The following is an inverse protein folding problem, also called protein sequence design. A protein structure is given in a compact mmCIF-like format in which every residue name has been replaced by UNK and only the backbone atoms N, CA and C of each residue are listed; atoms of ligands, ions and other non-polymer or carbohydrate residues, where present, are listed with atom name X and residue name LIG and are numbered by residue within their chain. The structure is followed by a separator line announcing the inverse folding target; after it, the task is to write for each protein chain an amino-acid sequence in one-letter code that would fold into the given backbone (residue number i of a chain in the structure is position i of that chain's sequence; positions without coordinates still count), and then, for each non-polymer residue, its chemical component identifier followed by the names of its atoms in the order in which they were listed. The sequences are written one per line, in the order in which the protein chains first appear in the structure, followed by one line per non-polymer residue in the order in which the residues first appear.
data_IF_508706753611
#
_entry.id   IF_508706753611
#
_cell.length_a   1.000
_cell.length_b   1.000
_cell.length_c   1.000
_cell.angle_alpha   90.00
_cell.angle_beta   90.00
_cell.angle_gamma   90.00
#
_symmetry.space_group_name_H-M   'P 1'
#
loop_
_entity.id
_entity.type
_entity.pdbx_description
1 polymer ?
#
# COMPACT_ATOMS: atom_id res chain seq x y z
N UNK A 1 64.45 -11.19 -27.24
CA UNK A 1 63.95 -10.41 -27.90
C UNK A 1 62.68 -9.87 -27.71
N UNK A 2 62.14 -10.83 -28.45
CA UNK A 2 59.99 -10.79 -28.56
C UNK A 2 59.76 -10.75 -27.32
N UNK A 3 60.21 -12.01 -26.32
CA UNK A 3 59.27 -11.80 -25.04
C UNK A 3 59.62 -10.24 -24.24
N UNK A 4 60.47 -9.42 -25.11
CA UNK A 4 60.30 -7.83 -23.79
C UNK A 4 59.66 -7.02 -24.62
N UNK A 5 58.92 -7.17 -26.01
CA UNK A 5 58.07 -6.28 -26.31
C UNK A 5 56.59 -6.56 -26.53
N UNK A 6 55.81 -8.42 -25.55
CA UNK A 6 54.74 -8.82 -25.59
C UNK A 6 54.34 -7.80 -23.63
N UNK A 7 55.42 -7.80 -23.08
CA UNK A 7 55.06 -7.42 -21.51
C UNK A 7 55.30 -5.95 -21.70
N UNK A 8 56.02 -4.70 -22.62
CA UNK A 8 55.47 -3.35 -22.48
C UNK A 8 53.38 -3.28 -23.12
N UNK A 9 53.49 -4.05 -23.72
CA UNK A 9 51.83 -3.87 -24.82
C UNK A 9 51.03 -4.20 -23.34
N UNK A 10 51.36 -5.24 -22.44
CA UNK A 10 50.30 -5.80 -21.27
C UNK A 10 50.30 -4.42 -20.28
N UNK A 11 51.27 -3.97 -19.68
CA UNK A 11 51.25 -3.09 -19.48
C UNK A 11 50.24 -1.33 -19.59
N UNK A 12 50.60 -1.49 -21.19
CA UNK A 12 49.79 -0.04 -21.47
C UNK A 12 48.33 -0.48 -21.44
N UNK A 13 48.21 -1.83 -21.88
CA UNK A 13 46.37 -2.19 -21.78
C UNK A 13 45.38 -1.58 -19.99
N UNK A 14 46.37 -1.93 -19.20
CA UNK A 14 46.21 -1.93 -17.57
C UNK A 14 46.09 -0.60 -17.21
N UNK A 15 46.77 0.41 -17.99
CA UNK A 15 46.90 1.75 -18.23
C UNK A 15 45.33 2.78 -18.05
N UNK A 16 44.45 1.95 -19.24
CA UNK A 16 43.26 2.64 -19.92
C UNK A 16 42.25 2.31 -19.28
N UNK A 17 42.47 1.55 -17.64
CA UNK A 17 41.26 1.20 -16.95
C UNK A 17 40.70 2.49 -15.93
N UNK A 18 42.13 3.31 -15.53
CA UNK A 18 41.80 3.69 -14.44
C UNK A 18 42.14 5.25 -14.37
N UNK A 19 41.14 6.21 -15.45
CA UNK A 19 41.06 7.48 -15.43
C UNK A 19 39.20 7.79 -16.00
N UNK A 20 38.29 7.73 -15.17
CA UNK A 20 37.32 8.61 -15.43
C UNK A 20 36.83 9.31 -14.42
N UNK A 21 37.41 10.25 -14.09
CA UNK A 21 37.05 11.55 -12.80
C UNK A 21 36.97 12.72 -13.94
N UNK A 22 35.54 12.92 -13.55
CA UNK A 22 34.88 14.01 -14.06
C UNK A 22 33.65 14.07 -13.16
N UNK A 23 33.65 15.01 -11.58
CA UNK A 23 33.63 16.46 -11.92
C UNK A 23 32.11 16.71 -11.56
N UNK A 24 31.70 16.52 -10.33
CA UNK A 24 30.57 17.16 -9.58
C UNK A 24 30.74 18.12 -8.12
N UNK A 25 30.48 18.91 -8.79
CA UNK A 25 30.62 20.69 -8.30
C UNK A 25 29.86 20.55 -6.64
N UNK A 26 30.57 21.21 -5.84
CA UNK A 26 30.07 21.86 -4.58
C UNK A 26 28.89 22.55 -4.86
N UNK A 27 27.62 22.61 -4.53
CA UNK A 27 26.85 23.37 -4.38
C UNK A 27 25.98 22.32 -3.70
N UNK A 28 25.05 23.30 -2.67
CA UNK A 28 23.87 22.64 -1.98
C UNK A 28 23.75 21.66 -0.87
N UNK A 29 24.43 21.64 -0.07
CA UNK A 29 24.65 20.90 1.22
C UNK A 29 23.95 22.16 2.42
N UNK A 30 22.44 22.39 2.20
CA UNK A 30 21.96 23.29 3.06
C UNK A 30 20.60 23.11 3.23
N UNK A 31 19.93 22.27 3.21
CA UNK A 31 18.35 22.62 3.88
C UNK A 31 18.07 21.11 4.56
N UNK A 32 18.45 21.39 5.90
CA UNK A 32 18.17 20.30 6.55
C UNK A 32 18.53 20.75 8.28
N UNK A 33 18.03 22.17 8.43
CA UNK A 33 17.83 22.28 10.03
C UNK A 33 16.27 23.40 9.93
N UNK A 34 15.60 23.51 11.11
CA UNK A 34 14.41 24.27 11.38
C UNK A 34 13.39 23.94 10.96
N UNK A 35 12.55 23.28 11.59
CA UNK A 35 11.43 23.42 12.63
C UNK A 35 11.13 22.56 13.68
N UNK A 36 11.66 22.92 14.91
CA UNK A 36 11.49 22.25 15.86
C UNK A 36 10.44 23.46 16.89
N UNK A 37 9.35 23.05 17.73
CA UNK A 37 8.68 23.85 18.51
C UNK A 37 8.06 25.16 18.25
N UNK A 38 6.29 24.81 18.15
CA UNK A 38 5.92 25.86 18.51
C UNK A 38 4.59 25.36 19.53
N UNK A 39 5.32 25.41 21.22
CA UNK A 39 4.43 25.46 22.39
C UNK A 39 3.50 27.37 21.67
N UNK A 40 2.17 27.08 21.93
CA UNK A 40 1.73 28.14 21.95
C UNK A 40 0.36 28.10 23.52
N UNK A 41 1.41 28.43 24.66
CA UNK A 41 0.25 28.92 25.82
C UNK A 41 -0.18 30.49 25.51
N UNK A 42 -2.02 30.39 25.42
CA UNK A 42 -2.04 31.88 25.93
C UNK A 42 -3.09 31.58 27.17
N UNK A 43 -2.55 31.97 28.04
CA UNK A 43 -3.61 32.32 29.36
C UNK A 43 -4.71 33.56 29.17
N UNK A 44 -5.66 33.30 29.80
CA UNK A 44 -6.74 34.32 30.39
C UNK A 44 -7.98 33.53 30.25
N UNK A 45 -8.53 33.57 31.65
CA UNK A 45 -9.17 33.82 32.27
C UNK A 45 -10.63 34.57 32.43
N UNK A 46 -11.75 33.84 32.02
CA UNK A 46 -12.89 34.60 32.90
C UNK A 46 -13.73 33.62 33.77
N UNK A 47 -14.08 33.46 35.25
CA UNK A 47 -14.75 33.02 35.72
C UNK A 47 -16.28 32.91 35.29
N UNK A 48 -17.14 31.97 35.65
CA UNK A 48 -17.88 32.04 36.83
C UNK A 48 -19.33 30.94 36.74
N UNK A 49 -19.21 30.27 38.21
CA UNK A 49 -20.53 29.80 39.01
C UNK A 49 -20.88 28.33 38.33
N UNK A 50 -21.26 27.55 38.52
CA UNK A 50 -22.19 27.16 40.21
C UNK A 50 -22.54 25.62 40.48
N UNK A 51 -22.89 24.92 41.30
CA UNK A 51 -23.61 23.85 42.18
C UNK A 51 -22.70 22.75 41.61
N UNK A 52 -22.31 22.31 42.47
CA UNK A 52 -23.32 21.04 43.93
C UNK A 52 -23.72 20.08 43.62
N UNK A 53 -23.93 18.80 44.00
CA UNK A 53 -23.81 18.32 45.46
C UNK A 53 -23.36 16.54 45.79
N UNK A 54 -22.67 16.24 46.01
CA UNK A 54 -22.52 15.27 46.88
C UNK A 54 -23.38 14.03 47.00
N UNK A 55 -22.85 13.13 46.80
CA UNK A 55 -23.45 11.96 48.11
C UNK A 55 -23.10 10.04 46.96
N UNK A 56 -21.60 9.62 47.44
CA UNK A 56 -21.82 8.49 48.85
C UNK A 56 -22.68 7.25 48.39
N UNK A 57 -20.90 6.26 48.08
CA UNK A 57 -20.91 4.87 48.69
C UNK A 57 -22.20 4.65 48.65
N UNK A 58 -22.24 2.65 48.22
CA UNK A 58 -22.92 1.62 48.60
C UNK A 58 -22.07 0.27 48.32
N UNK A 59 -21.23 -0.09 49.26
CA UNK A 59 -20.93 -1.38 48.76
C UNK A 59 -21.91 -2.37 49.18
N UNK A 60 -22.18 -3.69 48.64
CA UNK A 60 -22.53 -4.99 48.84
C UNK A 60 -22.03 -5.95 48.27
N UNK A 61 -21.36 -6.59 49.87
CA UNK A 61 -20.70 -8.19 49.38
C UNK A 61 -21.91 -9.71 49.88
N UNK A 62 -22.00 -10.27 49.19
CA UNK A 62 -21.90 -11.79 49.96
C UNK A 62 -22.49 -12.71 49.27
N UNK A 63 -21.89 -13.81 48.64
CA UNK A 63 -22.00 -15.21 48.79
C UNK A 63 -23.26 -15.59 48.49
N UNK A 64 -22.55 -17.03 47.67
CA UNK A 64 -22.96 -18.05 48.04
C UNK A 64 -24.45 -18.92 47.56
N UNK A 65 -24.71 -19.74 46.99
CA UNK A 65 -24.91 -21.34 47.18
C UNK A 65 -24.66 -22.02 45.69
N UNK A 66 -23.99 -23.57 46.02
CA UNK A 66 -24.00 -24.59 45.35
C UNK A 66 -24.63 -25.50 45.40
N UNK A 67 -25.86 -26.00 44.14
CA UNK A 67 -26.54 -26.98 44.40
C UNK A 67 -26.25 -27.57 42.79
N UNK A 68 -25.72 -29.31 42.92
CA UNK A 68 -25.73 -29.59 42.07
C UNK A 68 -26.89 -30.30 41.88
N UNK A 69 -27.19 -30.46 40.35
CA UNK A 69 -27.95 -31.93 39.79
C UNK A 69 -27.88 -32.73 38.14
N UNK A 70 -27.43 -33.65 38.38
CA UNK A 70 -27.34 -34.61 37.06
C UNK A 70 -28.40 -34.81 36.24
N UNK A 71 -29.29 -34.94 35.21
CA UNK A 71 -30.11 -35.73 34.59
C UNK A 71 -29.78 -35.99 33.16
N UNK A 72 -29.87 -36.58 32.25
CA UNK A 72 -30.05 -36.98 31.07
C UNK A 72 -30.41 -36.63 29.87
N UNK A 73 -29.54 -36.57 29.06
CA UNK A 73 -29.97 -36.20 27.50
C UNK A 73 -31.50 -37.38 27.13
N UNK A 74 -32.59 -36.63 26.14
CA UNK A 74 -32.21 -37.26 24.91
C UNK A 74 -31.81 -36.42 23.64
N UNK A 75 -31.82 -36.89 22.54
CA UNK A 75 -31.16 -36.32 21.30
C UNK A 75 -32.56 -36.02 20.59
N UNK A 76 -32.85 -34.70 20.49
CA UNK A 76 -34.08 -34.80 19.29
C UNK A 76 -33.35 -33.27 18.48
N UNK A 77 -33.55 -33.52 16.92
CA UNK A 77 -32.98 -32.65 16.19
C UNK A 77 -34.16 -31.08 16.13
N UNK A 78 -33.56 -30.51 16.45
CA UNK A 78 -34.32 -29.18 16.35
C UNK A 78 -33.87 -28.92 15.22
N UNK A 79 -34.31 -28.15 14.27
CA UNK A 79 -34.48 -27.50 12.99
C UNK A 79 -33.70 -26.18 13.29
N UNK A 80 -32.20 -26.11 13.48
CA UNK A 80 -31.92 -24.54 13.99
C UNK A 80 -31.96 -24.02 12.44
N UNK A 81 -32.80 -22.93 12.36
CA UNK A 81 -33.08 -22.16 11.36
C UNK A 81 -31.90 -20.97 11.71
N UNK A 82 -30.84 -21.24 10.65
CA UNK A 82 -29.46 -20.05 10.64
C UNK A 82 -30.44 -18.92 10.06
N UNK A 83 -31.12 -18.39 11.27
CA UNK A 83 -30.41 -17.17 10.90
C UNK A 83 -29.41 -16.84 10.81
N UNK A 84 -29.19 -16.36 9.47
CA UNK A 84 -28.24 -15.56 8.78
C UNK A 84 -27.94 -14.16 9.65
N UNK A 85 -26.78 -14.16 10.81
CA UNK A 85 -26.58 -12.49 11.09
C UNK A 85 -27.11 -11.87 9.78
N UNK A 86 -28.15 -10.93 10.42
CA UNK A 86 -28.44 -9.65 9.17
C UNK A 86 -26.99 -8.79 9.41
N UNK A 87 -26.17 -8.34 8.18
CA UNK A 87 -25.25 -7.73 7.96
C UNK A 87 -25.79 -6.56 8.95
N UNK A 88 -24.50 -6.29 9.53
CA UNK A 88 -24.92 -4.93 10.55
C UNK A 88 -24.72 -3.80 8.79
N UNK A 89 -26.09 -2.95 9.00
CA UNK A 89 -26.27 -1.99 7.93
C UNK A 89 -25.41 -0.73 8.20
N UNK A 90 -24.24 -0.37 9.00
CA UNK A 90 -23.35 0.32 9.42
C UNK A 90 -22.20 0.75 8.67
N UNK A 91 -22.12 0.45 7.76
CA UNK A 91 -20.49 0.62 6.55
C UNK A 91 -21.00 2.22 5.93
N UNK A 92 -22.30 2.85 5.88
CA UNK A 92 -22.59 3.98 5.47
C UNK A 92 -21.84 5.36 6.06
N UNK A 93 -21.43 5.43 7.73
CA UNK A 93 -21.09 6.53 8.13
C UNK A 93 -19.33 6.38 8.35
N UNK A 94 -19.00 6.15 8.07
CA UNK A 94 -17.15 6.34 8.59
C UNK A 94 -16.44 6.82 8.16
N UNK A 95 -17.08 8.35 7.56
CA UNK A 95 -16.49 9.64 7.73
C UNK A 95 -17.67 10.95 7.60
N UNK A 96 -17.55 12.40 7.87
CA UNK A 96 -17.93 13.06 7.30
C UNK A 96 -17.61 13.43 5.92
N UNK A 97 -18.38 13.36 4.92
CA UNK A 97 -18.28 12.90 3.46
C UNK A 97 -18.89 11.44 2.58
N UNK A 98 -19.37 10.62 3.60
CA UNK A 98 -19.68 9.23 2.99
C UNK A 98 -18.47 7.94 2.92
N UNK A 99 -18.70 6.72 1.87
CA UNK A 99 -17.71 6.18 2.12
C UNK A 99 -16.85 6.47 0.82
N UNK A 100 -15.46 6.71 1.40
CA UNK A 100 -14.67 7.35 0.14
C UNK A 100 -14.55 5.69 -0.80
N UNK A 101 -15.10 5.17 -1.23
CA UNK A 101 -15.41 4.37 -2.36
C UNK A 101 -16.57 4.15 -2.58
N UNK A 102 -16.53 4.38 -4.47
CA UNK A 102 -17.94 4.46 -5.18
C UNK A 102 -18.86 3.84 -5.12
N UNK A 103 -18.85 2.85 -3.86
CA UNK A 103 -19.56 1.32 -3.49
C UNK A 103 -19.20 1.10 -2.19
N UNK A 104 -20.26 0.30 -2.00
CA UNK A 104 -20.36 -0.50 -0.86
C UNK A 104 -19.32 -1.10 0.02
N UNK A 105 -18.27 -0.73 0.79
CA UNK A 105 -17.13 -1.83 1.28
C UNK A 105 -17.81 -2.26 2.51
N UNK A 106 -17.48 -3.69 2.26
CA UNK A 106 -18.12 -4.81 3.45
C UNK A 106 -17.40 -4.33 4.80
N UNK A 107 -18.20 -4.56 5.54
CA UNK A 107 -17.76 -5.03 6.91
C UNK A 107 -16.69 -6.19 6.93
N UNK A 108 -16.70 -7.10 6.33
CA UNK A 108 -16.19 -8.33 5.97
C UNK A 108 -15.76 -8.18 5.25
N UNK A 109 -14.04 -8.83 5.63
CA UNK A 109 -12.64 -8.98 4.97
C UNK A 109 -12.99 -9.88 3.59
N UNK A 110 -12.71 -9.68 2.19
CA UNK A 110 -12.40 -10.62 1.64
C UNK A 110 -12.08 -10.30 -0.11
N UNK A 111 -11.35 -10.33 -0.49
CA UNK A 111 -10.63 -10.64 -1.52
C UNK A 111 -9.94 -11.73 -1.02
N UNK A 112 -10.43 -12.89 -1.51
CA UNK A 112 -9.32 -14.47 -1.55
C UNK A 112 -7.92 -14.23 -1.64
N UNK A 113 -7.80 -13.17 -2.91
CA UNK A 113 -6.45 -12.33 -3.38
C UNK A 113 -5.66 -11.75 -2.63
N UNK A 114 -5.88 -11.03 -1.33
CA UNK A 114 -5.42 -10.07 -0.78
C UNK A 114 -4.31 -11.09 -0.43
N UNK A 115 -3.05 -10.24 0.05
CA UNK A 115 -2.31 -10.64 0.49
C UNK A 115 -1.91 -11.50 2.42
N UNK A 116 -2.00 -12.70 1.97
CA UNK A 116 -1.86 -13.42 3.57
C UNK A 116 -1.46 -12.92 4.63
N UNK A 117 0.17 -11.83 4.01
CA UNK A 117 0.70 -11.42 5.34
C UNK A 117 -0.05 -9.66 5.94
N UNK A 118 -0.91 -9.49 5.30
CA UNK A 118 -1.86 -7.88 5.51
C UNK A 118 -2.27 -7.98 6.78
N UNK A 119 -1.56 -7.29 7.68
CA UNK A 119 -2.27 -7.27 9.43
C UNK A 119 -3.35 -6.08 9.04
N UNK A 120 -4.34 -6.91 9.62
CA UNK A 120 -6.05 -5.91 9.94
C UNK A 120 -5.62 -4.18 9.95
N UNK A 121 -5.03 -4.06 10.94
CA UNK A 121 -4.67 -2.60 11.04
C UNK A 121 -3.77 -1.45 10.13
N UNK A 122 -3.63 -2.77 8.71
CA UNK A 122 -2.28 -1.66 8.01
C UNK A 122 -1.20 -1.36 8.39
N UNK A 123 -0.82 -2.04 9.95
CA UNK A 123 0.60 -1.34 10.45
C UNK A 123 1.53 -1.74 9.76
N UNK A 124 1.66 -3.06 8.56
CA UNK A 124 2.59 -3.38 7.86
C UNK A 124 2.36 -2.96 6.28
N UNK A 125 2.14 -1.58 5.87
CA UNK A 125 1.95 -1.48 4.78
C UNK A 125 2.39 -0.11 4.78
N UNK A 126 3.04 0.13 3.34
CA UNK A 126 3.81 1.58 3.07
C UNK A 126 2.73 2.53 3.34
N UNK A 127 1.46 2.80 2.98
CA UNK A 127 0.74 3.46 3.13
C UNK A 127 -0.30 3.29 3.94
N UNK A 128 0.56 3.69 5.34
CA UNK A 128 -0.71 2.94 6.90
C UNK A 128 -1.76 3.85 6.93
N UNK A 129 -2.08 5.42 6.63
CA UNK A 129 -2.71 6.24 7.49
C UNK A 129 -3.78 6.11 6.50
N UNK A 130 -3.76 5.22 4.95
CA UNK A 130 -4.97 4.87 3.90
C UNK A 130 -6.22 3.95 5.09
N UNK A 131 -6.91 4.89 5.72
CA UNK A 131 -7.84 4.19 7.16
C UNK A 131 -8.97 3.83 6.48
N UNK A 132 -9.53 4.17 5.51
CA UNK A 132 -10.57 3.09 4.61
C UNK A 132 -10.60 1.85 4.32
N UNK A 133 -9.32 1.19 3.71
CA UNK A 133 -9.00 0.32 3.76
C UNK A 133 -8.45 -0.65 5.15
N UNK A 134 -8.86 -0.20 6.25
CA UNK A 134 -8.36 -0.91 7.06
C UNK A 134 -8.96 -1.73 7.65
N UNK A 135 -9.79 -2.72 7.24
CA UNK A 135 -10.26 -4.01 8.18
C UNK A 135 -10.08 -4.77 7.28
N UNK A 136 -9.01 -5.26 5.70
CA UNK A 136 -8.80 -5.88 5.06
C UNK A 136 -9.78 -6.11 3.97
N UNK A 137 -10.89 -5.32 3.65
CA UNK A 137 -11.80 -5.22 2.69
C UNK A 137 -10.72 -4.87 1.28
N UNK A 138 -10.67 -5.84 0.11
CA UNK A 138 -9.87 -5.83 -0.48
C UNK A 138 -10.73 -4.95 -1.88
N UNK A 139 -10.02 -4.30 -2.76
CA UNK A 139 -10.29 -4.14 -3.74
C UNK A 139 -10.58 -5.43 -4.76
N UNK A 140 -11.40 -5.14 -5.97
CA UNK A 140 -11.35 -5.95 -6.95
C UNK A 140 -10.21 -5.23 -7.99
N UNK A 141 -9.92 -6.84 -8.78
CA UNK A 141 -8.64 -6.30 -9.62
C UNK A 141 -9.58 -5.91 -10.69
N UNK A 142 -8.73 -4.96 -11.36
CA UNK A 142 -9.38 -4.53 -12.51
C UNK A 142 -8.47 -4.83 -13.71
N UNK A 143 -9.39 -5.53 -14.37
CA UNK A 143 -8.97 -6.01 -15.86
C UNK A 143 -8.48 -4.55 -16.74
N UNK A 144 -7.22 -5.28 -17.45
CA UNK A 144 -6.88 -4.11 -18.68
C UNK A 144 -7.74 -3.48 -19.01
N UNK A 145 -7.80 -2.11 -19.55
CA UNK A 145 -8.60 -1.47 -20.04
C UNK A 145 -9.96 -1.42 -19.80
N UNK A 146 -10.45 -2.20 -18.40
CA UNK A 146 -11.84 -2.16 -17.95
C UNK A 146 -12.16 -1.06 -17.25
N UNK A 147 -13.50 -0.17 -17.67
CA UNK A 147 -13.76 0.88 -17.49
C UNK A 147 -15.07 0.73 -16.08
N UNK A 148 -15.25 -0.38 -15.96
CA UNK A 148 -16.61 -1.19 -15.00
C UNK A 148 -16.04 -0.68 -13.25
N UNK A 149 -15.30 -0.49 -12.93
CA UNK A 149 -14.48 -0.07 -12.20
C UNK A 149 -13.33 0.75 -11.94
N UNK A 150 -12.79 1.76 -11.19
CA UNK A 150 -14.11 2.57 -10.40
C UNK A 150 -14.55 3.50 -11.72
N UNK A 151 -16.10 3.93 -11.59
CA UNK A 151 -17.04 4.24 -12.34
C UNK A 151 -16.38 5.44 -13.09
N UNK A 152 -16.21 6.51 -12.31
CA UNK A 152 -15.93 7.65 -12.24
C UNK A 152 -14.23 7.74 -11.99
N UNK A 153 -13.40 8.87 -12.74
CA UNK A 153 -12.30 9.18 -12.35
C UNK A 153 -12.22 10.77 -12.11
N UNK A 154 -11.62 10.69 -11.49
CA UNK A 154 -11.02 12.08 -10.51
C UNK A 154 -10.93 13.22 -11.80
N UNK A 155 -11.48 14.38 -11.65
CA UNK A 155 -10.68 15.39 -12.16
C UNK A 155 -9.61 15.47 -11.78
N UNK A 156 -7.96 16.11 -12.63
CA UNK A 156 -6.75 16.38 -12.32
C UNK A 156 -6.24 17.47 -13.76
N UNK A 157 -5.76 18.23 -13.54
CA UNK A 157 -5.25 19.03 -14.51
C UNK A 157 -4.32 18.11 -15.26
N UNK A 158 -4.13 18.47 -16.63
CA UNK A 158 -3.96 17.76 -17.60
C UNK A 158 -2.02 18.10 -18.01
N UNK A 159 -1.89 19.45 -17.31
CA UNK A 159 -0.76 19.59 -16.81
C UNK A 159 0.41 19.22 -15.51
N UNK A 160 -0.95 18.92 -14.60
CA UNK A 160 -0.02 18.43 -13.09
C UNK A 160 0.33 16.41 -13.64
N UNK A 161 -0.87 16.09 -14.66
CA UNK A 161 -1.16 14.45 -14.87
C UNK A 161 0.59 14.19 -15.99
N UNK A 162 1.27 15.76 -16.84
CA UNK A 162 2.02 15.70 -17.15
C UNK A 162 3.37 15.96 -16.83
N UNK A 163 3.77 16.33 -15.22
CA UNK A 163 4.65 16.58 -14.99
C UNK A 163 5.03 15.69 -13.73
N UNK A 164 3.93 14.89 -13.27
CA UNK A 164 3.88 13.58 -12.56
C UNK A 164 4.33 12.67 -13.65
N UNK A 165 4.27 12.42 -14.24
CA UNK A 165 4.34 11.19 -15.62
C UNK A 165 5.90 11.74 -16.04
N UNK A 166 6.31 12.42 -16.31
CA UNK A 166 7.75 13.29 -16.88
C UNK A 166 8.42 12.80 -15.54
N UNK A 167 8.37 13.29 -14.22
CA UNK A 167 9.07 13.01 -13.15
C UNK A 167 9.06 11.66 -12.75
N UNK A 168 8.30 10.77 -12.51
CA UNK A 168 8.11 9.52 -11.93
C UNK A 168 7.72 8.32 -13.14
N UNK A 169 7.64 8.54 -14.17
CA UNK A 169 6.81 7.97 -14.83
C UNK A 169 7.93 6.59 -15.34
N UNK A 170 9.26 6.94 -15.70
CA UNK A 170 10.34 6.08 -15.80
C UNK A 170 11.22 5.30 -14.60
N UNK A 171 11.40 5.68 -13.29
CA UNK A 171 10.82 5.48 -12.10
C UNK A 171 10.09 4.28 -11.77
N UNK A 172 8.95 4.68 -12.21
CA UNK A 172 8.16 3.59 -12.11
C UNK A 172 8.21 2.22 -12.79
N UNK A 173 8.15 2.79 -14.45
CA UNK A 173 8.56 1.76 -15.27
C UNK A 173 9.44 0.98 -14.50
N UNK A 174 11.14 1.10 -14.71
CA UNK A 174 12.59 0.34 -13.77
C UNK A 174 11.81 -0.38 -12.68
N UNK A 175 11.11 0.30 -11.57
CA UNK A 175 10.83 -0.37 -10.54
C UNK A 175 9.91 -2.10 -10.94
N UNK A 176 8.84 -1.51 -11.54
CA UNK A 176 8.16 -2.63 -12.22
C UNK A 176 8.95 -3.74 -12.40
N UNK A 177 9.77 -3.32 -13.09
CA UNK A 177 10.31 -4.33 -14.12
C UNK A 177 11.35 -4.78 -13.25
N UNK A 178 11.68 -4.32 -11.93
CA UNK A 178 12.24 -5.02 -10.67
C UNK A 178 11.36 -5.91 -10.20
N UNK A 179 10.51 -5.61 -9.81
CA UNK A 179 9.56 -6.87 -9.04
C UNK A 179 9.08 -7.98 -10.30
N UNK A 180 8.94 -7.89 -11.64
CA UNK A 180 8.46 -8.61 -12.84
C UNK A 180 10.21 -9.25 -12.61
N UNK A 181 11.01 -9.04 -12.49
CA UNK A 181 12.74 -10.01 -12.67
C UNK A 181 12.63 -10.95 -11.35
N UNK A 182 12.39 -10.33 -10.83
CA UNK A 182 11.41 -11.70 -9.17
C UNK A 182 11.58 -12.76 -9.55
N UNK A 183 11.00 -13.09 -10.38
CA UNK A 183 10.62 -14.78 -11.60
C UNK A 183 12.30 -15.28 -11.66
N UNK A 184 13.15 -14.95 -12.07
CA UNK A 184 13.99 -15.81 -11.96
C UNK A 184 14.80 -15.89 -10.53
N UNK A 185 14.66 -15.28 -9.77
CA UNK A 185 15.24 -15.51 -7.85
C UNK A 185 14.19 -16.65 -8.08
N UNK A 186 12.60 -16.50 -8.11
CA UNK A 186 11.68 -17.19 -7.39
C UNK A 186 11.83 -18.83 -8.03
N UNK A 187 12.11 -18.84 -9.11
CA UNK A 187 12.82 -20.02 -10.24
C UNK A 187 14.07 -21.06 -9.47
N UNK A 188 14.97 -19.99 -9.27
CA UNK A 188 15.94 -20.58 -8.91
C UNK A 188 16.40 -20.82 -7.48
N UNK A 189 15.09 -21.26 -6.41
CA UNK A 189 14.83 -20.95 -5.47
C UNK A 189 16.22 -20.20 -4.30
N UNK A 190 16.10 -19.03 -5.08
CA UNK A 190 16.81 -18.18 -4.37
C UNK A 190 16.35 -16.74 -3.46
N UNK A 191 15.14 -17.46 -2.69
CA UNK A 191 13.90 -16.39 -1.98
C UNK A 191 14.99 -15.14 -1.19
N UNK A 192 15.99 -15.82 0.00
CA UNK A 192 16.31 -15.08 0.61
C UNK A 192 17.44 -13.76 -0.23
N UNK A 193 17.47 -14.03 -1.45
CA UNK A 193 18.25 -12.78 -2.53
C UNK A 193 17.69 -12.38 -2.45
N UNK A 194 15.99 -12.11 -2.75
CA UNK A 194 15.18 -11.00 -3.26
C UNK A 194 15.07 -9.95 -1.85
N UNK A 195 15.67 -8.70 -2.50
CA UNK A 195 15.63 -7.25 -1.48
C UNK A 195 14.58 -7.58 -0.59
N UNK A 196 14.08 -6.56 0.45
CA UNK A 196 13.31 -6.35 1.12
C UNK A 196 12.51 -5.36 0.89
N UNK A 197 11.39 -5.20 0.91
CA UNK A 197 9.80 -4.77 -0.35
C UNK A 197 10.16 -3.40 0.06
N UNK A 198 10.94 -2.85 1.01
CA UNK A 198 10.95 -1.32 1.28
C UNK A 198 12.44 -0.71 0.30
N UNK A 199 12.99 -1.94 -0.44
CA UNK A 199 14.01 -1.79 -1.07
C UNK A 199 13.60 -0.38 -2.46
N UNK A 200 14.82 0.48 -2.46
CA UNK A 200 14.45 1.72 -4.05
C UNK A 200 14.19 1.19 -4.70
N UNK A 201 14.60 0.41 -5.05
CA UNK A 201 14.68 -0.65 -6.76
C UNK A 201 13.68 -0.76 -7.22
N UNK A 202 12.22 -1.10 -6.09
CA UNK A 202 10.89 -1.21 -6.44
C UNK A 202 10.68 0.12 -6.81
N UNK A 203 11.03 1.49 -6.31
CA UNK A 203 10.22 2.36 -6.73
C UNK A 203 8.98 2.32 -6.13
N UNK A 204 8.21 1.54 -5.22
CA UNK A 204 6.93 1.69 -4.73
C UNK A 204 6.64 3.02 -3.94
N UNK A 205 7.35 3.78 -3.50
CA UNK A 205 7.17 5.42 -3.05
C UNK A 205 6.92 6.49 -4.50
N UNK A 206 7.62 6.28 -5.20
CA UNK A 206 7.09 6.76 -6.70
C UNK A 206 5.98 6.78 -7.17
N UNK A 207 5.71 5.41 -7.66
CA UNK A 207 4.53 4.32 -7.74
C UNK A 207 3.24 5.58 -6.88
N UNK A 208 3.43 5.80 -5.44
CA UNK A 208 2.12 6.80 -4.66
C UNK A 208 2.37 8.25 -5.28
N UNK A 209 3.19 8.54 -5.62
CA UNK A 209 3.33 9.99 -6.10
C UNK A 209 3.23 10.32 -7.25
N UNK A 210 3.56 9.65 -8.35
CA UNK A 210 2.85 9.25 -9.33
C UNK A 210 0.94 9.37 -9.32
N UNK A 211 0.32 8.02 -8.47
CA UNK A 211 -0.75 8.47 -8.24
C UNK A 211 -1.30 9.64 -8.01
N UNK A 212 -0.76 10.18 -6.87
CA UNK A 212 -1.22 11.74 -6.50
C UNK A 212 -1.28 12.61 -7.67
N UNK A 213 -0.12 12.09 -8.35
CA UNK A 213 0.00 13.34 -9.69
C UNK A 213 -1.56 13.00 -10.73
N UNK A 214 -1.80 12.08 -10.24
CA UNK A 214 -3.37 11.51 -11.47
C UNK A 214 -4.40 11.28 -11.07
N UNK A 215 -4.45 11.08 -9.78
CA UNK A 215 -6.08 11.04 -8.96
C UNK A 215 -6.23 11.74 -7.79
N UNK A 216 -5.17 12.48 -7.30
CA UNK A 216 -5.89 13.63 -6.07
C UNK A 216 -6.44 14.28 -6.75
N UNK A 217 -7.12 15.02 -6.31
CA UNK A 217 -8.09 16.23 -6.65
C UNK A 217 -7.26 17.34 -6.01
N UNK A 218 -7.22 18.43 -7.06
CA UNK A 218 -6.67 19.77 -6.70
C UNK A 218 -7.86 20.43 -5.42
N UNK A 219 -9.34 19.97 -5.54
CA UNK A 219 -10.32 20.57 -5.00
C UNK A 219 -10.55 19.92 -3.04
N UNK A 220 -10.05 18.49 -2.90
CA UNK A 220 -10.73 17.75 -2.00
C UNK A 220 -9.12 17.10 -1.46
N UNK A 221 -8.38 16.94 -2.26
CA UNK A 221 -6.83 16.55 -1.57
C UNK A 221 -7.15 14.55 -2.12
N UNK A 222 -7.58 14.23 -1.00
CA UNK A 222 -7.47 12.86 -1.10
C UNK A 222 -8.36 11.83 -1.79
N UNK A 223 -8.61 11.27 -2.76
CA UNK A 223 -9.58 10.41 -3.88
C UNK A 223 -9.82 9.59 -3.45
N UNK A 224 -10.86 8.79 -3.83
CA UNK A 224 -11.31 7.14 -3.66
C UNK A 224 -10.33 6.67 -4.17
N UNK A 225 -10.21 6.81 -5.80
CA UNK A 225 -9.25 6.26 -6.85
C UNK A 225 -8.07 6.80 -6.19
N UNK A 226 -7.27 7.49 -5.50
CA UNK A 226 -5.59 7.23 -5.18
C UNK A 226 -5.77 6.59 -3.97
N UNK A 227 -7.04 6.42 -2.89
CA UNK A 227 -6.74 5.39 -1.83
C UNK A 227 -6.19 3.82 -2.30
N UNK A 228 -7.61 3.92 -3.69
CA UNK A 228 -7.29 2.33 -4.36
C UNK A 228 -6.41 2.73 -4.40
N UNK A 229 -5.70 3.22 -5.48
CA UNK A 229 -4.15 3.32 -6.01
C UNK A 229 -3.06 2.86 -4.83
N UNK A 230 -3.31 3.81 -4.50
CA UNK A 230 -2.07 2.91 -2.76
C UNK A 230 -2.38 2.18 -2.15
N UNK A 231 -3.49 0.83 -1.83
CA UNK A 231 -4.20 0.27 -1.77
C UNK A 231 -3.51 -1.14 -2.61
N UNK A 232 -3.53 -1.07 -3.93
CA UNK A 232 -2.56 -1.63 -4.66
C UNK A 232 -0.88 -1.74 -4.68
N UNK A 233 -0.53 -0.27 -4.38
CA UNK A 233 0.64 -0.26 -3.93
C UNK A 233 1.29 -0.74 -3.02
N UNK A 234 0.30 -1.20 -2.07
CA UNK A 234 1.05 -1.68 -0.23
C UNK A 234 0.42 -3.48 -0.68
N UNK A 235 -0.44 -3.79 -1.82
CA UNK A 235 -0.34 -5.31 -2.30
C UNK A 235 1.31 -5.71 -2.98
N UNK A 236 1.32 -4.60 -3.77
CA UNK A 236 2.91 -5.04 -4.06
C UNK A 236 3.59 -5.31 -3.32
N UNK A 237 3.94 -4.07 -2.25
CA UNK A 237 4.79 -4.41 -0.95
C UNK A 237 4.73 -5.36 -0.58
N UNK A 238 3.46 -5.87 0.42
CA UNK A 238 3.25 -6.93 0.88
C UNK A 238 3.81 -8.19 0.27
N UNK A 239 3.22 -8.59 -1.09
CA UNK A 239 3.75 -9.81 -2.24
C UNK A 239 5.33 -9.67 -2.40
N UNK A 240 6.46 -8.76 -2.39
CA UNK A 240 7.12 -8.91 -2.41
C UNK A 240 7.86 -9.63 -1.40
N UNK A 241 7.37 -9.36 -0.32
CA UNK A 241 7.34 -9.23 1.13
C UNK A 241 7.50 -10.89 1.39
N UNK A 242 5.86 -11.31 1.01
CA UNK A 242 6.04 -12.82 0.87
C UNK A 242 6.56 -13.84 -0.45
N UNK A 243 7.04 -13.02 -1.30
CA UNK A 243 8.08 -13.96 -1.96
C UNK A 243 9.16 -14.34 -1.48
N UNK A 244 9.99 -13.10 -0.67
CA UNK A 244 11.00 -13.23 0.29
C UNK A 244 10.75 -14.43 1.37
N UNK A 245 9.72 -14.44 1.87
CA UNK A 245 9.86 -14.93 3.18
C UNK A 245 9.14 -16.24 3.01
N UNK A 246 8.87 -16.45 1.48
CA UNK A 246 8.25 -18.11 1.15
C UNK A 246 9.48 -19.08 1.07
N UNK A 247 9.30 -20.18 1.44
CA UNK A 247 10.23 -21.18 1.49
C UNK A 247 9.91 -22.33 0.08
N UNK A 248 9.49 -21.99 -1.13
CA UNK A 248 8.26 -23.01 -1.94
C UNK A 248 8.10 -22.22 -3.12
N UNK A 249 8.10 -22.66 -4.25
CA UNK A 249 8.02 -21.97 -5.43
C UNK A 249 7.06 -21.51 -6.01
N UNK A 250 6.01 -22.75 -5.24
CA UNK A 250 4.30 -21.97 -5.62
C UNK A 250 4.07 -21.35 -5.37
N UNK A 251 4.17 -20.54 -4.19
CA UNK A 251 3.62 -19.85 -2.79
C UNK A 251 4.22 -18.65 -3.74
N UNK A 252 5.48 -18.23 -4.07
CA UNK A 252 6.27 -17.78 -4.19
C UNK A 252 5.41 -17.03 -5.44
N UNK A 253 5.46 -17.75 -6.71
CA UNK A 253 4.82 -17.78 -8.02
C UNK A 253 3.59 -17.03 -7.86
N UNK A 254 2.52 -17.56 -6.93
CA UNK A 254 1.20 -16.97 -6.61
C UNK A 254 1.66 -15.66 -5.88
N UNK A 255 2.30 -15.34 -5.19
CA UNK A 255 2.47 -13.77 -4.59
C UNK A 255 2.89 -13.07 -6.17
N UNK A 256 3.74 -13.24 -7.17
CA UNK A 256 4.29 -12.58 -7.66
C UNK A 256 2.83 -12.67 -8.56
N UNK A 257 2.09 -13.23 -8.94
CA UNK A 257 1.10 -13.44 -10.20
C UNK A 257 0.34 -12.22 -9.04
N UNK A 258 0.13 -12.20 -8.04
CA UNK A 258 -1.24 -11.20 -7.51
C UNK A 258 -0.04 -9.95 -7.41
N UNK A 259 1.05 -9.84 -7.07
CA UNK A 259 1.92 -8.60 -7.46
C UNK A 259 1.59 -7.98 -9.18
N UNK A 260 1.65 -8.91 -10.01
CA UNK A 260 1.55 -8.50 -11.63
C UNK A 260 0.06 -7.82 -11.98
N UNK A 261 -0.77 -8.78 -11.08
CA UNK A 261 -2.44 -8.34 -11.06
C UNK A 261 -2.55 -6.63 -10.46
N UNK A 262 -1.70 -6.87 -9.26
CA UNK A 262 -2.25 -5.16 -8.58
C UNK A 262 -1.48 -4.14 -9.78
N UNK A 263 -0.21 -4.61 -10.40
CA UNK A 263 0.07 -3.75 -11.18
C UNK A 263 -0.90 -3.41 -12.10
N UNK A 264 -1.17 -4.14 -13.06
CA UNK A 264 -1.73 -4.28 -13.79
C UNK A 264 -3.49 -3.33 -13.27
N UNK A 265 -4.03 -3.46 -12.08
CA UNK A 265 -4.86 -2.48 -11.97
C UNK A 265 -4.61 -0.98 -11.75
N UNK A 266 -3.57 -0.92 -10.99
CA UNK A 266 -2.62 -0.04 -10.66
C UNK A 266 -2.68 0.99 -12.44
N UNK A 267 -2.27 0.33 -13.43
CA UNK A 267 -1.99 0.55 -14.36
C UNK A 267 -3.15 1.26 -15.31
N UNK A 268 -4.71 0.30 -15.29
CA UNK A 268 -5.55 0.33 -15.79
C UNK A 268 -6.52 1.81 -15.58
N UNK A 269 -6.49 2.05 -13.80
CA UNK A 269 -6.57 3.23 -13.14
C UNK A 269 -5.86 4.33 -14.16
N UNK A 270 -4.37 4.37 -14.18
CA UNK A 270 -3.70 5.29 -14.66
C UNK A 270 -3.83 5.81 -16.45
N UNK A 271 -3.98 4.66 -17.18
CA UNK A 271 -4.21 4.58 -18.18
C UNK A 271 -5.83 5.52 -18.81
N UNK A 272 -6.89 5.47 -17.89
CA UNK A 272 -7.83 5.90 -18.44
C UNK A 272 -7.66 7.25 -18.10
N UNK A 273 -7.07 7.87 -17.54
CA UNK A 273 -6.70 9.53 -17.63
C UNK A 273 -5.59 10.05 -18.48
N UNK A 274 -4.53 9.15 -18.87
CA UNK A 274 -3.48 9.16 -19.49
C UNK A 274 -4.09 9.43 -21.06
N UNK A 275 -4.20 10.59 -21.60
CA UNK A 275 -4.22 11.39 -22.82
C UNK A 275 -2.98 11.30 -23.66
N UNK A 276 -3.29 11.85 -25.17
CA UNK A 276 -2.41 12.21 -25.99
C UNK A 276 -1.43 13.20 -25.61
N UNK A 277 -2.49 14.19 -24.90
CA UNK A 277 -1.58 15.34 -24.22
C UNK A 277 -0.93 14.93 -22.88
N UNK A 278 -1.27 14.15 -22.40
CA UNK A 278 -0.17 13.83 -20.80
C UNK A 278 0.70 12.99 -21.38
N UNK A 279 0.51 11.78 -22.16
CA UNK A 279 1.91 11.16 -22.33
C UNK A 279 1.36 9.52 -22.85
N UNK A 280 2.36 8.88 -23.27
CA UNK A 280 2.46 7.60 -23.60
C UNK A 280 1.49 6.82 -22.23
N UNK A 281 0.46 5.42 -22.52
CA UNK A 281 0.01 4.50 -21.68
C UNK A 281 0.89 3.35 -21.32
N UNK A 282 1.21 3.05 -19.44
CA UNK A 282 1.44 2.26 -18.98
C UNK A 282 1.29 0.88 -20.10
N UNK A 283 1.96 0.16 -19.99
CA UNK A 283 2.06 -1.11 -20.64
C UNK A 283 1.51 -2.12 -19.71
N UNK A 284 0.52 -3.12 -20.27
CA UNK A 284 0.27 -4.29 -18.99
C UNK A 284 1.51 -5.30 -19.00
N UNK A 285 1.47 -5.89 -17.97
CA UNK A 285 2.39 -7.00 -17.41
C UNK A 285 1.54 -8.50 -17.82
N UNK A 286 2.42 -9.16 -19.16
CA UNK A 286 1.75 -10.75 -19.12
C UNK A 286 1.96 -11.22 -17.39
N UNK A 287 0.60 -11.73 -17.16
CA UNK A 287 0.26 -12.73 -16.24
C UNK A 287 0.88 -14.37 -16.34
#
# INVERSE_FOLDING_TARGET
KKEKTDRQTMIKSLSSILVITVGISRTDAAWMQNVGYSTRSTTALRQSNTNSVESSEKVYSRRSILVRSIISLPVSAILSSITLPTEPSNAGTFTPGGTLVDREVGVTVGNAEASKSRKVDNSNVLFNQDNYFKFGAAAPWIEPDSTEFPKTMPFVLSQQRYDALKKYGDRVKAGVQAVVSLEDDIKAGNYASVPNSDDPKYALRPLGLLANGFLGSENTGTTNELLLARWYINEIYLRIGDIRNSSNEKDSMAALEAAKKSINSYYAMLNRVITNKVGNKFEYITL
#
